data_IF_160395434851
#
_entry.id   IF_160395434851
#
_cell.length_a   1.000
_cell.length_b   1.000
_cell.length_c   1.000
_cell.angle_alpha   90.00
_cell.angle_beta   90.00
_cell.angle_gamma   90.00
#
_symmetry.space_group_name_H-M   'P 1'
#
loop_
_entity.id
_entity.type
_entity.pdbx_description
1 polymer ?
#
# COMPACT_ATOMS: atom_id res chain seq x y z
N UNK A 1 21.31 15.12 -2.95
CA UNK A 1 21.46 15.44 -3.80
C UNK A 1 20.79 16.68 -5.09
N UNK A 2 19.34 16.09 -4.86
CA UNK A 2 18.20 16.84 -5.69
C UNK A 2 18.03 18.35 -5.18
N UNK A 3 17.91 18.71 -3.60
CA UNK A 3 18.01 19.89 -2.83
C UNK A 3 19.40 20.53 -3.48
N UNK A 4 20.38 20.32 -3.81
CA UNK A 4 21.27 20.99 -3.90
C UNK A 4 21.13 21.58 -4.90
N UNK A 5 20.82 20.15 -6.29
CA UNK A 5 20.62 21.16 -7.50
C UNK A 5 19.65 21.76 -7.98
N UNK A 6 18.90 22.06 -6.79
CA UNK A 6 17.62 22.69 -7.09
C UNK A 6 17.96 24.26 -6.77
N UNK A 7 18.53 24.35 -5.27
CA UNK A 7 19.11 25.36 -4.84
C UNK A 7 20.04 25.87 -5.85
N UNK A 8 21.53 25.17 -6.29
CA UNK A 8 22.16 25.94 -7.04
C UNK A 8 21.33 26.01 -8.48
N UNK A 9 20.64 25.64 -9.48
CA UNK A 9 20.75 25.54 -11.18
C UNK A 9 19.04 25.48 -11.07
N UNK A 10 18.10 25.87 -10.63
CA UNK A 10 16.38 25.19 -10.67
C UNK A 10 15.84 26.10 -10.41
N UNK A 11 15.88 26.12 -8.80
CA UNK A 11 14.97 27.07 -7.86
C UNK A 11 13.65 26.15 -7.33
N UNK A 12 13.21 27.01 -7.00
CA UNK A 12 12.09 26.44 -6.01
C UNK A 12 10.57 27.21 -6.36
N UNK A 13 9.11 26.98 -6.42
CA UNK A 13 8.21 27.58 -6.54
C UNK A 13 8.16 29.07 -5.80
N UNK A 14 8.52 29.11 -4.87
CA UNK A 14 8.84 29.86 -3.60
C UNK A 14 10.42 31.41 -3.42
N UNK A 15 10.79 30.49 -5.13
CA UNK A 15 11.74 31.58 -5.28
C UNK A 15 13.10 30.76 -5.03
N UNK A 16 14.86 30.95 -5.66
CA UNK A 16 15.74 30.50 -6.09
C UNK A 16 16.42 30.38 -4.53
N UNK A 17 17.45 29.31 -4.69
CA UNK A 17 18.38 29.47 -3.40
C UNK A 17 17.47 28.85 -1.99
N UNK A 18 18.36 28.81 -1.30
CA UNK A 18 17.74 28.28 0.24
C UNK A 18 16.76 28.61 0.77
N UNK A 19 16.34 29.91 0.28
CA UNK A 19 15.12 31.02 0.96
C UNK A 19 13.43 30.05 -0.27
N UNK A 20 14.05 29.67 -1.38
CA UNK A 20 13.18 28.64 -2.06
C UNK A 20 12.47 27.27 -1.45
N UNK A 21 14.15 27.00 -1.01
CA UNK A 21 13.63 25.58 -0.26
C UNK A 21 13.36 25.44 1.09
N UNK A 22 13.41 26.88 1.88
CA UNK A 22 12.95 26.96 3.23
C UNK A 22 10.81 27.45 3.09
N UNK A 23 10.87 27.97 1.69
CA UNK A 23 9.52 27.90 1.24
C UNK A 23 8.74 27.07 0.99
N UNK A 24 9.23 26.53 0.30
CA UNK A 24 8.89 24.72 -0.35
C UNK A 24 8.72 23.65 1.01
N UNK A 25 9.61 23.52 1.94
CA UNK A 25 8.93 23.10 3.30
C UNK A 25 8.25 23.63 4.32
N UNK A 26 7.88 24.87 3.80
CA UNK A 26 6.58 25.42 4.56
C UNK A 26 5.45 25.80 4.21
N UNK A 27 5.60 25.30 2.65
CA UNK A 27 4.61 24.54 2.36
C UNK A 27 3.75 23.48 2.47
N UNK A 28 4.74 22.28 2.63
CA UNK A 28 5.19 20.94 2.37
C UNK A 28 4.79 20.22 4.19
N UNK A 29 4.82 21.34 4.94
CA UNK A 29 4.92 20.57 6.19
C UNK A 29 3.67 20.10 6.58
N UNK A 30 2.11 20.72 6.19
CA UNK A 30 1.03 19.70 6.62
C UNK A 30 1.16 18.73 6.43
N UNK A 31 1.35 18.08 4.70
CA UNK A 31 1.06 16.64 4.27
C UNK A 31 2.36 16.02 4.65
N UNK A 32 3.73 16.65 4.91
CA UNK A 32 4.73 15.71 5.47
C UNK A 32 4.53 15.48 7.51
N UNK A 33 4.28 16.31 7.68
CA UNK A 33 3.48 15.96 8.85
C UNK A 33 2.28 15.27 9.10
N UNK A 34 1.40 14.87 8.34
CA UNK A 34 0.36 14.09 8.10
C UNK A 34 0.89 12.78 7.82
N UNK A 35 1.46 12.49 6.94
CA UNK A 35 1.74 11.35 6.29
C UNK A 35 2.96 10.77 7.71
N UNK A 36 4.04 11.33 7.94
CA UNK A 36 4.24 10.70 9.53
C UNK A 36 4.08 9.96 10.25
N UNK A 37 3.06 10.66 10.97
CA UNK A 37 1.64 10.54 12.00
C UNK A 37 1.22 9.45 11.03
N UNK A 38 0.88 9.25 10.26
CA UNK A 38 -0.16 8.06 9.56
C UNK A 38 0.70 7.17 9.44
N UNK A 39 1.71 7.50 8.65
CA UNK A 39 2.68 5.91 8.34
C UNK A 39 2.90 5.33 10.03
N UNK A 40 3.49 5.73 10.82
CA UNK A 40 4.00 5.68 12.39
C UNK A 40 2.57 5.04 12.93
N UNK A 41 1.56 5.68 13.03
CA UNK A 41 0.64 5.42 13.88
C UNK A 41 0.07 4.16 13.12
N UNK A 42 -0.05 3.98 11.84
CA UNK A 42 -0.53 2.50 11.05
C UNK A 42 0.45 1.08 11.16
N UNK A 43 1.48 1.85 11.40
CA UNK A 43 2.70 0.72 11.98
C UNK A 43 2.09 -0.20 13.07
N UNK A 44 1.88 0.78 13.92
CA UNK A 44 1.39 0.28 15.80
C UNK A 44 -0.51 -0.26 15.34
N UNK A 45 -1.28 0.29 14.52
CA UNK A 45 -2.12 -0.30 14.08
C UNK A 45 -2.08 -1.78 13.63
N UNK A 46 -0.82 -1.65 12.69
CA UNK A 46 -1.05 -3.29 11.95
C UNK A 46 -0.58 -4.25 13.35
N UNK A 47 0.14 -4.03 14.01
CA UNK A 47 0.68 -4.74 14.90
C UNK A 47 -0.63 -5.23 16.34
N UNK A 48 -1.57 -4.34 15.97
CA UNK A 48 -2.26 -4.41 17.12
C UNK A 48 -3.40 -5.53 16.10
N UNK A 49 -3.58 -5.73 14.66
CA UNK A 49 -4.08 -6.71 13.91
C UNK A 49 -3.46 -7.83 13.98
N UNK A 50 -2.38 -7.79 13.73
CA UNK A 50 -1.12 -8.61 13.41
C UNK A 50 -1.33 -9.86 15.17
N UNK A 51 -1.02 -9.16 16.15
CA UNK A 51 -1.51 -9.30 17.43
C UNK A 51 -2.75 -9.97 17.95
N UNK A 52 -3.59 -9.43 17.06
CA UNK A 52 -4.90 -10.07 17.58
C UNK A 52 -5.52 -11.61 16.94
N UNK A 53 -4.44 -12.41 16.57
CA UNK A 53 -4.08 -13.62 16.36
C UNK A 53 -5.69 -14.58 15.39
N UNK A 54 -6.29 -13.11 14.48
CA UNK A 54 -7.02 -13.18 13.28
C UNK A 54 -6.30 -13.78 12.14
N UNK A 55 -5.09 -13.72 11.66
CA UNK A 55 -4.22 -13.52 10.82
C UNK A 55 -4.27 -15.44 10.91
N UNK A 56 -3.49 -15.91 12.04
CA UNK A 56 -3.44 -17.39 12.45
C UNK A 56 -4.87 -18.60 12.77
N UNK A 57 -6.32 -18.03 12.51
CA UNK A 57 -7.30 -18.59 12.25
C UNK A 57 -7.39 -18.25 11.27
N UNK A 58 -7.70 -17.30 10.32
CA UNK A 58 -7.75 -17.09 8.82
C UNK A 58 -7.84 -18.41 7.78
N UNK A 59 -6.57 -19.27 8.20
CA UNK A 59 -6.07 -20.52 7.16
C UNK A 59 -7.55 -21.52 7.70
N UNK A 60 -8.04 -21.74 8.69
CA UNK A 60 -9.27 -22.86 9.01
C UNK A 60 -10.31 -22.74 8.03
N UNK A 61 -10.58 -21.46 7.68
CA UNK A 61 -11.59 -21.07 6.95
C UNK A 61 -11.25 -21.61 5.14
N UNK A 62 -10.06 -21.61 5.04
CA UNK A 62 -9.81 -22.32 3.44
C UNK A 62 -10.47 -23.66 2.80
N UNK A 63 -10.99 -23.57 1.55
CA UNK A 63 -11.47 -24.73 0.88
C UNK A 63 -10.08 -25.60 0.94
N UNK A 64 -10.63 -27.05 0.54
CA UNK A 64 -9.30 -27.91 0.40
C UNK A 64 -9.21 -28.31 -1.27
N UNK A 65 -9.09 -27.70 -1.87
CA UNK A 65 -9.56 -27.68 -3.45
C UNK A 65 -8.29 -26.06 -3.44
N UNK A 66 -8.14 -26.24 -4.94
CA UNK A 66 -7.54 -24.73 -5.32
C UNK A 66 -8.17 -23.24 -4.93
N UNK A 67 -9.45 -23.69 -4.73
CA UNK A 67 -10.58 -22.21 -4.32
C UNK A 67 -9.52 -21.65 -2.95
N UNK A 68 -8.94 -22.77 -2.03
CA UNK A 68 -8.56 -22.36 -1.05
C UNK A 68 -6.96 -21.69 -1.25
N UNK A 69 -6.25 -21.75 -2.19
CA UNK A 69 -5.71 -20.80 -2.62
C UNK A 69 -6.18 -19.51 -2.82
N UNK A 70 -7.02 -19.55 -3.93
CA UNK A 70 -8.29 -18.30 -4.24
C UNK A 70 -8.31 -17.38 -3.10
N UNK A 71 -9.05 -18.04 -2.03
CA UNK A 71 -9.52 -17.55 -1.27
C UNK A 71 -7.91 -16.90 -0.19
N UNK A 72 -7.14 -17.59 -0.16
CA UNK A 72 -6.01 -16.87 0.99
C UNK A 72 -5.38 -15.55 -0.71
N UNK A 73 -5.38 -16.11 -1.19
CA UNK A 73 -5.27 -14.08 -2.11
C UNK A 73 -6.14 -13.35 -1.89
N UNK A 74 -7.43 -13.87 -1.78
CA UNK A 74 -8.54 -12.93 -1.80
C UNK A 74 -8.72 -12.05 -0.27
N UNK A 75 -8.12 -13.13 0.77
CA UNK A 75 -8.00 -12.44 2.07
C UNK A 75 -6.77 -11.74 1.99
N UNK A 76 -5.75 -12.21 1.67
CA UNK A 76 -4.08 -10.74 1.34
C UNK A 76 -5.04 -9.38 0.90
N UNK A 77 -5.61 -9.58 -0.10
CA UNK A 77 -6.58 -8.63 -0.57
C UNK A 77 -7.09 -7.76 0.11
N UNK A 78 -8.03 -8.34 0.69
CA UNK A 78 -8.96 -7.71 1.61
C UNK A 78 -8.45 -7.20 2.86
N UNK A 79 -7.34 -8.03 3.20
CA UNK A 79 -6.18 -7.60 4.52
C UNK A 79 -5.40 -6.19 4.24
N UNK A 80 -4.67 -6.18 3.13
CA UNK A 80 -4.30 -5.30 2.50
C UNK A 80 -4.94 -4.03 2.25
N UNK A 81 -6.13 -3.82 2.12
CA UNK A 81 -7.39 -2.55 2.12
C UNK A 81 -7.59 -1.98 3.46
N UNK A 82 -6.73 -2.81 4.97
CA UNK A 82 -6.63 -2.13 6.16
C UNK A 82 -5.11 -2.12 6.39
N UNK A 83 -4.10 -3.14 6.25
CA UNK A 83 -2.86 -3.19 6.24
C UNK A 83 -1.95 -2.97 5.39
N UNK A 84 -0.78 -2.32 5.68
CA UNK A 84 -0.24 -1.65 4.77
C UNK A 84 0.73 -3.05 3.70
N UNK A 85 0.57 -2.73 2.48
CA UNK A 85 0.73 -4.01 1.11
C UNK A 85 2.25 -4.65 1.91
N UNK A 86 3.01 -4.06 2.38
CA UNK A 86 4.03 -4.97 3.10
C UNK A 86 3.44 -5.89 4.18
N UNK A 87 2.33 -5.45 5.35
CA UNK A 87 2.43 -6.34 6.12
C UNK A 87 0.93 -7.31 5.95
N UNK A 88 0.56 -7.11 4.98
CA UNK A 88 -0.81 -8.04 4.03
C UNK A 88 0.33 -8.98 3.38
N UNK A 89 1.20 -8.81 2.62
CA UNK A 89 2.04 -9.63 1.97
C UNK A 89 3.23 -10.03 2.54
N UNK A 90 3.44 -10.27 3.40
CA UNK A 90 4.50 -10.79 4.47
C UNK A 90 3.07 -11.80 5.34
N UNK A 91 1.91 -11.78 5.63
CA UNK A 91 1.02 -12.82 6.23
C UNK A 91 0.67 -13.45 5.36
N UNK A 92 0.56 -12.91 3.90
CA UNK A 92 0.25 -13.83 3.02
C UNK A 92 1.18 -14.72 2.64
N UNK A 93 2.47 -14.45 2.59
CA UNK A 93 3.37 -15.80 2.29
C UNK A 93 3.49 -16.55 3.45
N UNK A 94 3.72 -15.40 5.03
CA UNK A 94 4.02 -16.86 5.87
C UNK A 94 2.51 -17.88 6.01
N UNK A 95 1.39 -17.40 5.78
CA UNK A 95 -0.01 -18.01 5.91
C UNK A 95 0.03 -19.19 4.30
N UNK A 96 0.57 -18.54 3.31
CA UNK A 96 1.26 -19.79 2.11
C UNK A 96 2.45 -20.73 2.74
N UNK A 97 3.37 -20.17 3.19
CA UNK A 97 4.55 -20.91 3.57
C UNK A 97 3.71 -22.39 4.25
N UNK A 98 2.70 -22.04 5.52
CA UNK A 98 2.10 -22.60 6.24
C UNK A 98 1.57 -23.81 6.16
N UNK A 99 0.52 -23.09 5.00
CA UNK A 99 -0.48 -24.06 4.50
C UNK A 99 0.19 -24.96 2.84
N UNK A 100 0.80 -24.57 2.54
CA UNK A 100 1.48 -25.12 1.15
C UNK A 100 2.85 -26.09 1.44
N UNK A 101 3.55 -26.52 2.76
CA UNK A 101 4.56 -27.35 3.45
C UNK A 101 5.52 -26.15 2.59
N UNK A 102 5.64 -25.03 3.06
CA UNK A 102 7.06 -24.30 2.42
C UNK A 102 7.36 -24.69 1.29
N UNK A 103 6.48 -24.92 0.42
CA UNK A 103 6.71 -25.10 -1.48
C UNK A 103 5.64 -24.31 -1.73
N UNK A 104 5.94 -22.86 -2.04
CA UNK A 104 5.36 -21.88 -2.64
C UNK A 104 5.76 -21.22 -4.27
N UNK A 105 5.11 -21.71 -4.68
CA UNK A 105 5.60 -21.33 -6.09
C UNK A 105 5.75 -19.91 -6.87
N UNK A 106 6.78 -19.42 -7.24
CA UNK A 106 7.02 -18.80 -7.80
C UNK A 106 5.97 -17.41 -8.41
N UNK A 107 5.17 -18.05 -9.01
CA UNK A 107 3.76 -17.35 -9.45
C UNK A 107 3.17 -17.20 -8.77
N UNK A 108 2.61 -17.94 -7.85
CA UNK A 108 1.87 -17.29 -6.49
C UNK A 108 2.84 -16.33 -5.55
N UNK A 109 3.67 -16.43 -5.13
CA UNK A 109 4.50 -15.33 -4.40
C UNK A 109 4.12 -13.81 -5.52
N UNK A 110 4.22 -14.26 -6.88
CA UNK A 110 4.14 -12.37 -7.43
C UNK A 110 2.34 -12.01 -7.09
N UNK A 111 1.83 -13.27 -7.57
CA UNK A 111 0.05 -13.35 -7.06
C UNK A 111 -0.23 -12.60 -5.51
N UNK A 112 0.52 -12.81 -4.48
CA UNK A 112 0.35 -12.81 -3.35
C UNK A 112 0.89 -11.24 -2.78
N UNK A 113 1.43 -10.63 -4.10
CA UNK A 113 2.70 -9.16 -4.10
C UNK A 113 1.29 -8.74 -4.83
N UNK A 114 0.71 -9.04 -6.07
CA UNK A 114 -0.50 -8.60 -7.02
C UNK A 114 -1.41 -8.17 -6.04
N UNK A 115 -1.65 -9.19 -5.54
CA UNK A 115 -3.33 -9.18 -4.30
C UNK A 115 -3.17 -8.26 -3.00
N UNK A 116 -2.04 -7.93 -2.79
CA UNK A 116 -1.55 -7.36 -1.43
C UNK A 116 -1.74 -5.40 -2.42
N UNK A 117 -1.27 -5.63 -3.11
CA UNK A 117 -0.63 -4.00 -4.21
C UNK A 117 -2.35 -3.62 -4.46
N UNK A 118 -3.12 -4.32 -5.23
CA UNK A 118 -4.58 -4.51 -5.47
C UNK A 118 -5.43 -3.92 -4.77
N UNK A 119 -5.21 -4.99 -3.82
CA UNK A 119 -5.90 -4.70 -2.08
C UNK A 119 -5.94 -3.14 -1.50
N UNK A 120 -5.00 -2.46 -1.55
CA UNK A 120 -4.32 -1.12 -1.21
C UNK A 120 -4.47 -0.18 -1.89
N UNK A 121 -4.60 -0.54 -3.33
CA UNK A 121 -4.79 0.85 -4.50
C UNK A 121 -6.29 1.27 -4.44
N UNK A 122 -7.15 1.00 -3.81
CA UNK A 122 -8.33 1.38 -3.24
C UNK A 122 -8.46 1.72 -1.84
N UNK A 123 -7.40 1.59 -1.03
CA UNK A 123 -7.57 2.26 0.32
C UNK A 123 -7.19 3.04 0.73
N UNK A 124 -7.34 4.20 1.26
CA UNK A 124 -6.64 5.01 2.11
C UNK A 124 -5.50 4.69 3.05
N UNK A 125 -5.84 3.52 3.44
CA UNK A 125 -4.78 2.86 4.63
C UNK A 125 -4.25 1.85 4.09
N UNK A 126 -4.73 1.47 3.21
CA UNK A 126 -3.64 -0.10 2.46
C UNK A 126 -2.21 0.45 1.99
N UNK A 127 -2.71 1.51 0.98
CA UNK A 127 -1.63 2.10 0.20
C UNK A 127 -1.29 3.40 0.27
N UNK A 128 0.36 3.29 0.45
CA UNK A 128 1.05 5.13 0.58
C UNK A 128 0.90 6.07 -0.42
N UNK A 129 0.21 5.58 -1.82
CA UNK A 129 -0.05 5.97 -2.81
C UNK A 129 -1.45 6.71 -2.47
N UNK A 130 -2.25 5.85 -2.43
CA UNK A 130 -3.82 6.32 -2.35
C UNK A 130 -3.64 7.46 -1.17
N UNK A 131 -3.05 7.56 0.14
CA UNK A 131 -2.87 7.83 1.69
C UNK A 131 -2.31 9.65 0.59
N UNK A 132 -1.27 9.46 -0.27
CA UNK A 132 -0.74 10.85 -0.71
C UNK A 132 -1.78 11.04 -1.58
N UNK A 133 -2.63 10.92 -2.33
CA UNK A 133 -3.84 11.41 -3.16
C UNK A 133 -4.72 12.17 -2.07
N UNK A 134 -4.85 11.07 -1.17
CA UNK A 134 -5.95 11.97 -0.12
C UNK A 134 -5.91 13.36 0.49
N UNK A 135 -4.27 13.23 1.40
CA UNK A 135 -3.89 14.35 1.89
C UNK A 135 -3.45 15.30 0.39
N UNK A 136 -3.75 15.20 -0.27
CA UNK A 136 -3.39 16.14 -1.53
C UNK A 136 -4.49 16.63 -2.18
N UNK A 137 -5.85 16.08 -1.12
CA UNK A 137 -6.98 16.87 -1.19
C UNK A 137 -8.43 15.72 -2.17
N UNK A 138 -7.66 14.59 -2.78
CA UNK A 138 -8.23 13.79 -3.70
C UNK A 138 -9.47 13.28 -2.72
N UNK A 139 -10.97 13.37 -3.29
CA UNK A 139 -11.74 12.25 -2.22
C UNK A 139 -11.77 11.09 -2.54
N UNK A 140 -11.95 10.44 -1.55
CA UNK A 140 -11.80 8.89 -1.09
C UNK A 140 -12.96 7.85 -2.25
N UNK A 141 -14.05 8.51 -2.51
CA UNK A 141 -14.77 8.55 -3.25
C UNK A 141 -14.66 8.43 -4.71
N UNK A 142 -13.50 9.48 -5.52
CA UNK A 142 -12.96 9.24 -6.31
C UNK A 142 -12.04 7.97 -6.98
N UNK A 143 -11.28 7.25 -5.72
CA UNK A 143 -10.75 6.17 -5.95
C UNK A 143 -11.12 5.01 -5.93
N UNK A 144 -12.39 4.96 -5.37
CA UNK A 144 -13.30 3.84 -5.12
C UNK A 144 -13.49 3.10 -6.34
N UNK A 145 -13.52 3.53 -7.75
CA UNK A 145 -13.52 2.98 -8.63
C UNK A 145 -12.12 1.85 -9.03
N UNK A 146 -10.93 2.31 -8.21
CA UNK A 146 -9.72 1.77 -8.24
C UNK A 146 -10.16 0.43 -7.60
N UNK A 147 -11.17 0.20 -6.59
CA UNK A 147 -11.15 -1.45 -6.14
C UNK A 147 -12.03 -2.48 -7.14
N UNK A 148 -13.00 -1.78 -8.01
CA UNK A 148 -13.34 -2.75 -9.20
C UNK A 148 -12.55 -3.03 -10.01
N UNK A 149 -11.63 -2.09 -10.66
CA UNK A 149 -10.03 -2.78 -10.90
C UNK A 149 -9.38 -3.58 -10.39
N UNK A 150 -9.17 -3.40 -9.29
CA UNK A 150 -8.08 -4.57 -8.37
C UNK A 150 -8.88 -5.90 -8.24
N UNK A 151 -10.35 -5.78 -7.83
CA UNK A 151 -11.18 -7.00 -8.05
C UNK A 151 -10.98 -7.74 -9.54
N UNK A 152 -11.25 -7.16 -10.73
CA UNK A 152 -10.67 -7.92 -11.95
C UNK A 152 -9.16 -8.26 -11.90
N UNK A 153 -8.73 -7.80 -11.56
CA UNK A 153 -7.34 -8.00 -11.20
C UNK A 153 -7.05 -8.92 -10.28
N UNK A 154 -7.38 -9.42 -8.92
CA UNK A 154 -7.32 -10.36 -8.28
C UNK A 154 -8.31 -11.86 -8.72
N UNK A 155 -9.23 -11.97 -9.99
CA UNK A 155 -9.78 -12.46 -10.47
C UNK A 155 -8.90 -13.35 -11.19
N UNK A 156 -8.36 -12.10 -12.23
CA UNK A 156 -7.73 -12.41 -13.40
C UNK A 156 -6.01 -13.21 -13.38
N UNK A 157 -5.64 -12.43 -12.19
CA UNK A 157 -4.05 -13.26 -12.01
C UNK A 157 -4.43 -14.40 -10.62
N UNK A 158 -5.07 -14.32 -9.69
CA UNK A 158 -5.60 -15.07 -8.37
C UNK A 158 -5.75 -16.47 -9.00
N UNK A 159 -6.77 -16.86 -10.03
CA UNK A 159 -7.40 -17.84 -10.61
C UNK A 159 -6.12 -19.04 -10.69
N UNK A 160 -5.81 -18.22 -12.16
CA UNK A 160 -4.20 -19.14 -13.11
C UNK A 160 -3.16 -19.30 -11.40
N UNK A 161 -3.00 -18.42 -11.11
CA UNK A 161 -1.82 -18.52 -10.01
C UNK A 161 -2.49 -19.82 -8.72
N UNK A 162 -3.67 -20.00 -8.33
CA UNK A 162 -3.99 -20.72 -7.47
C UNK A 162 -4.11 -22.40 -8.11
N UNK A 163 -4.52 -22.58 -9.00
CA UNK A 163 -4.43 -23.08 -9.93
C UNK A 163 -2.85 -23.93 -10.03
N UNK A 164 -2.00 -22.85 -10.48
CA UNK A 164 -0.69 -23.01 -10.65
C UNK A 164 0.28 -23.54 -8.73
N UNK A 165 -0.25 -22.50 -8.16
CA UNK A 165 -0.11 -23.49 -6.76
C UNK A 165 -0.11 -24.70 -6.52
N UNK A 166 -1.93 -25.05 -6.58
CA UNK A 166 -1.95 -26.61 -6.14
C UNK A 166 -1.65 -26.89 -6.92
N UNK A 167 -1.53 -27.55 -8.17
CA UNK A 167 -0.78 -28.44 -8.51
C UNK A 167 0.72 -28.18 -8.35
N UNK A 168 1.32 -27.31 -8.12
CA UNK A 168 2.93 -27.61 -7.10
C UNK A 168 2.34 -28.22 -6.03
N UNK A 169 1.83 -27.76 -5.21
CA UNK A 169 1.39 -28.14 -3.59
C UNK A 169 0.02 -28.04 -3.05
N UNK A 170 -1.01 -28.65 -2.59
CA UNK A 170 -1.86 -28.53 -2.42
C UNK A 170 -1.99 -28.17 -0.74
N UNK A 171 -2.88 -27.16 -0.74
CA UNK A 171 -3.45 -26.80 0.90
C UNK A 171 -3.28 -28.39 1.99
N UNK A 172 -2.33 -28.04 3.20
CA UNK A 172 -3.04 -28.64 3.98
C UNK A 172 -3.79 -27.97 5.20
N UNK A 173 -4.86 -28.39 5.47
CA UNK A 173 -5.77 -28.27 7.04
C UNK A 173 -4.76 -28.89 7.69
N UNK A 174 -3.36 -28.43 8.37
CA UNK A 174 -3.54 -28.86 9.69
C UNK A 174 -4.34 -28.20 10.70
N UNK A 175 -5.08 -29.01 11.30
CA UNK A 175 -5.49 -28.37 12.87
C UNK A 175 -4.64 -27.99 13.59
N UNK A 176 -3.89 -26.85 13.79
CA UNK A 176 -3.67 -26.25 14.84
C UNK A 176 -4.29 -26.00 15.87
N UNK A 177 -5.14 -26.99 16.80
CA UNK A 177 -5.65 -26.46 18.08
C UNK A 177 -5.30 -25.59 18.89
N UNK A 178 -6.33 -24.01 19.21
CA UNK A 178 -5.77 -23.70 20.66
C UNK A 178 -5.62 -22.07 20.25
N UNK A 179 -5.74 -21.37 18.98
CA UNK A 179 -5.65 -19.62 18.81
C UNK A 179 -6.86 -18.99 19.03
N UNK A 180 -6.99 -18.40 19.88
CA UNK A 180 -7.54 -17.44 20.62
C UNK A 180 -7.55 -16.32 19.54
N UNK A 181 -9.12 -15.57 19.12
CA UNK A 181 -8.71 -14.13 18.75
C UNK A 181 -9.13 -13.19 19.65
N UNK A 182 -7.83 -12.30 20.02
CA UNK A 182 -7.87 -10.80 20.77
C UNK A 182 -9.05 -9.84 20.23
N UNK A 183 -10.11 -9.86 20.67
CA UNK A 183 -11.70 -9.39 20.19
C UNK A 183 -11.57 -7.71 20.66
N UNK A 184 -10.44 -7.59 22.07
CA UNK A 184 -10.06 -6.28 21.89
C UNK A 184 -9.54 -5.44 21.33
N UNK A 185 -8.36 -6.57 20.77
CA UNK A 185 -7.31 -5.90 19.75
C UNK A 185 -7.86 -5.36 18.65
N UNK A 186 -8.55 -6.33 17.71
CA UNK A 186 -9.64 -6.21 16.56
C UNK A 186 -10.44 -4.76 17.04
N UNK A 187 -11.19 -4.60 18.06
CA UNK A 187 -12.00 -3.60 18.48
C UNK A 187 -11.25 -2.16 18.72
N UNK A 188 -9.95 -2.36 19.01
CA UNK A 188 -9.08 -1.00 18.91
C UNK A 188 -8.08 -0.33 17.44
N UNK A 189 -8.21 -1.60 16.87
CA UNK A 189 -7.96 -1.35 15.00
C UNK A 189 -9.10 -1.07 14.52
N UNK A 190 -10.62 -1.18 14.49
CA UNK A 190 -11.92 -0.56 14.42
C UNK A 190 -12.15 0.67 14.49
N UNK A 191 -11.80 0.99 15.95
CA UNK A 191 -11.70 2.45 16.67
C UNK A 191 -10.90 3.45 15.71
N UNK A 192 -9.46 3.31 15.54
CA UNK A 192 -8.77 3.84 14.68
C UNK A 192 -8.90 4.24 13.54
N UNK A 193 -9.55 3.28 13.13
CA UNK A 193 -9.83 3.37 11.66
C UNK A 193 -10.91 4.28 11.30
N UNK A 194 -11.92 3.64 11.71
CA UNK A 194 -13.30 4.88 12.41
C UNK A 194 -13.32 6.46 12.51
N UNK A 195 -11.90 6.53 13.69
CA UNK A 195 -11.67 7.81 13.72
C UNK A 195 -11.01 8.80 12.73
N UNK A 196 -10.16 7.61 11.96
CA UNK A 196 -9.54 8.21 10.93
C UNK A 196 -10.32 8.95 9.89
N UNK A 197 -11.53 7.59 9.40
CA UNK A 197 -12.33 7.51 8.26
C UNK A 197 -13.13 8.74 8.50
N UNK A 198 -13.65 8.98 10.05
CA UNK A 198 -14.68 10.02 10.11
C UNK A 198 -14.16 11.94 10.46
N UNK A 199 -12.80 11.83 10.56
CA UNK A 199 -12.22 12.96 10.29
C UNK A 199 -12.02 13.29 9.21
N UNK A 200 -12.03 12.42 8.55
CA UNK A 200 -11.46 13.07 6.48
C UNK A 200 -12.56 13.58 5.97
N UNK A 201 -13.68 12.74 6.57
CA UNK A 201 -15.40 12.91 5.59
C UNK A 201 -15.58 14.41 6.56
N UNK A 202 -15.44 14.85 7.97
CA UNK A 202 -15.56 16.16 8.25
C UNK A 202 -14.63 17.45 8.08
N UNK A 203 -13.75 16.99 7.60
CA UNK A 203 -12.75 17.83 6.90
C UNK A 203 -12.36 17.98 5.86
N UNK A 204 -13.06 17.40 5.02
CA UNK A 204 -13.15 17.65 3.52
C UNK A 204 -14.57 18.39 3.25
N UNK A 205 -15.27 17.68 4.05
CA UNK A 205 -16.75 18.65 3.90
C UNK A 205 -17.32 19.62 4.47
N UNK A 206 -16.23 20.44 5.93
CA UNK A 206 -16.95 21.19 6.51
C UNK A 206 -15.53 22.36 6.39
N UNK A 207 -13.95 21.54 6.29
CA UNK A 207 -13.12 22.61 6.52
C UNK A 207 -12.40 23.44 5.28
N UNK A 208 -12.76 23.01 4.13
CA UNK A 208 -12.43 23.45 3.00
C UNK A 208 -10.26 23.34 3.00
N UNK A 209 -10.42 24.91 2.66
CA UNK A 209 -9.14 25.45 2.55
C UNK A 209 -8.52 25.23 4.01
N UNK A 210 -9.20 25.25 4.98
CA UNK A 210 -8.61 24.63 6.13
C UNK A 210 -8.10 23.79 6.49
N UNK A 211 -8.44 22.51 5.59
CA UNK A 211 -7.98 20.94 5.43
C UNK A 211 -6.15 21.13 5.66
N UNK A 212 -5.55 22.90 4.58
CA UNK A 212 -4.11 22.32 4.49
C UNK A 212 -3.11 23.24 5.98
N UNK A 213 -3.84 23.48 6.72
CA UNK A 213 -3.33 24.28 7.73
C UNK A 213 -3.03 23.12 9.10
N UNK A 214 -3.49 21.68 9.10
CA UNK A 214 -3.56 21.49 10.15
C UNK A 214 -3.37 19.81 9.75
N UNK A 215 -2.66 18.93 10.08
CA UNK A 215 -2.37 17.73 9.60
C UNK A 215 -3.64 16.46 10.47
N UNK A 216 -4.70 16.66 10.60
CA UNK A 216 -6.22 16.79 11.56
C UNK A 216 -6.17 14.95 11.20
N UNK A 217 -5.78 14.01 9.95
CA UNK A 217 -6.04 12.84 9.78
C UNK A 217 -4.84 12.21 10.86
N UNK A 218 -4.16 12.66 10.77
CA UNK A 218 -2.89 11.68 11.07
C UNK A 218 -2.85 11.57 13.09
N UNK A 219 -3.29 13.44 13.04
CA UNK A 219 -3.47 13.87 14.31
C UNK A 219 -5.02 12.93 15.26
N UNK A 220 -5.66 12.69 14.30
CA UNK A 220 -7.39 11.88 14.96
C UNK A 220 -6.59 10.57 14.84
N UNK A 221 -5.83 9.68 14.27
CA UNK A 221 -5.02 8.55 14.11
C UNK A 221 -4.38 8.68 15.84
N UNK A 222 -3.60 9.17 15.75
CA UNK A 222 -2.77 8.87 17.44
C UNK A 222 -3.46 9.31 18.39
N UNK A 223 -4.73 10.22 18.22
CA UNK A 223 -5.54 10.38 19.20
C UNK A 223 -6.34 9.28 19.75
N UNK A 224 -6.99 8.69 18.66
CA UNK A 224 -7.53 6.96 18.92
C UNK A 224 -6.42 5.97 19.27
N UNK A 225 -5.53 6.14 18.80
CA UNK A 225 -4.43 5.18 18.98
C UNK A 225 -4.28 5.26 20.54
N UNK A 226 -3.94 6.71 21.51
CA UNK A 226 -3.53 7.45 22.88
C UNK A 226 -4.89 6.87 23.49
N UNK A 227 -6.14 7.02 23.35
CA UNK A 227 -7.05 7.00 24.24
C UNK A 227 -7.38 5.28 24.16
N UNK A 228 -7.11 4.73 22.79
CA UNK A 228 -7.30 2.73 23.25
C UNK A 228 -6.22 2.19 24.43
N UNK A 229 -5.42 2.82 24.61
CA UNK A 229 -4.25 2.53 25.81
C UNK A 229 -4.91 1.65 26.83
N UNK A 230 -6.04 2.43 27.29
CA UNK A 230 -6.68 1.47 28.68
C UNK A 230 -7.41 0.19 28.15
N UNK A 231 -7.53 -0.03 26.96
CA UNK A 231 -8.03 -1.55 26.20
C UNK A 231 -6.50 -2.57 25.99
N UNK A 232 -5.58 -1.97 25.00
CA UNK A 232 -5.05 -2.30 24.98
C UNK A 232 -3.32 -1.56 24.32
N UNK A 233 -2.24 -1.71 25.35
CA UNK A 233 -1.25 -1.12 24.65
C UNK A 233 -1.11 -1.45 23.42
N UNK A 234 -0.32 -0.68 22.84
CA UNK A 234 0.68 -0.70 21.38
C UNK A 234 1.91 -1.02 21.57
N UNK A 235 2.74 -1.50 20.87
CA UNK A 235 3.90 -1.84 20.91
C UNK A 235 4.80 -0.81 20.97
N UNK A 236 5.10 0.11 21.84
CA UNK A 236 6.57 1.24 21.60
C UNK A 236 7.44 0.85 20.88
N UNK A 237 8.12 -0.31 21.47
CA UNK A 237 9.02 -1.08 20.67
C UNK A 237 9.27 -1.16 18.95
N UNK A 238 8.14 -1.06 18.20
CA UNK A 238 8.16 -0.76 17.32
C UNK A 238 8.51 0.84 16.49
N UNK A 239 7.95 1.94 17.33
CA UNK A 239 8.07 3.36 17.60
C UNK A 239 9.48 3.64 16.35
N UNK A 240 10.62 3.48 16.80
CA UNK A 240 11.86 3.62 16.42
C UNK A 240 12.93 2.98 15.32
N UNK A 241 11.69 1.81 14.76
CA UNK A 241 11.63 1.01 13.37
C UNK A 241 10.87 1.54 12.76
N UNK A 242 9.05 1.76 12.82
CA UNK A 242 8.64 2.70 12.16
C UNK A 242 9.01 4.07 11.75
N UNK A 243 9.39 5.12 12.68
CA UNK A 243 9.88 6.38 12.28
C UNK A 243 11.10 5.85 11.46
N UNK A 244 11.77 5.45 11.59
CA UNK A 244 12.99 5.32 10.31
C UNK A 244 12.34 5.07 8.84
N UNK A 245 11.74 3.95 8.82
CA UNK A 245 11.11 3.42 7.51
C UNK A 245 10.34 5.08 7.12
N UNK A 246 9.62 5.44 8.02
CA UNK A 246 8.95 6.65 7.74
C UNK A 246 9.63 8.04 7.46
N UNK A 247 10.46 8.49 7.84
CA UNK A 247 12.09 8.93 7.57
C UNK A 247 12.27 8.82 6.00
N UNK A 248 12.55 7.53 5.39
CA UNK A 248 12.72 7.21 4.56
C UNK A 248 11.99 7.42 3.69
N UNK A 249 10.41 6.89 3.50
CA UNK A 249 9.25 7.38 2.71
C UNK A 249 9.39 8.55 2.25
N UNK A 250 9.29 9.62 3.73
CA UNK A 250 9.18 11.16 3.86
C UNK A 250 10.18 12.01 2.70
N UNK A 251 11.71 11.08 2.89
CA UNK A 251 12.35 11.75 1.65
C UNK A 251 12.02 11.68 0.62
N UNK A 252 11.53 9.99 0.47
CA UNK A 252 11.49 10.03 -1.31
C UNK A 252 10.66 10.88 -1.64
N UNK A 253 9.35 11.05 -1.23
CA UNK A 253 8.10 11.86 -0.99
C UNK A 253 8.39 13.50 -1.55
N UNK A 254 9.55 13.92 -0.34
CA UNK A 254 9.65 14.93 -0.31
C UNK A 254 11.10 15.19 -1.93
N UNK A 255 12.15 13.87 -1.75
CA UNK A 255 12.17 13.74 -3.30
C UNK A 255 11.56 14.04 -4.85
N UNK A 256 10.46 13.82 -4.93
CA UNK A 256 9.78 13.43 -5.90
C UNK A 256 8.84 15.24 -5.95
N UNK A 257 8.90 15.59 -5.22
CA UNK A 257 8.18 17.06 -5.09
C UNK A 257 8.87 17.97 -5.53
N UNK A 258 10.53 17.61 -5.35
CA UNK A 258 11.59 18.44 -6.06
C UNK A 258 12.26 18.03 -7.82
N UNK A 259 11.85 16.94 -8.17
CA UNK A 259 12.16 16.03 -9.25
C UNK A 259 12.16 17.26 -10.49
N UNK A 260 13.38 17.69 -11.13
CA UNK A 260 13.25 18.35 -12.22
C UNK A 260 12.44 17.78 -13.34
N UNK A 261 11.72 16.52 -13.65
CA UNK A 261 10.40 16.48 -14.37
C UNK A 261 9.24 17.34 -14.37
N UNK A 262 9.24 18.47 -15.30
CA UNK A 262 8.22 19.55 -14.49
C UNK A 262 6.27 19.13 -15.50
N UNK A 263 6.71 18.06 -16.17
CA UNK A 263 5.47 17.52 -17.13
C UNK A 263 5.56 16.55 -17.23
N UNK A 264 4.74 15.26 -16.57
CA UNK A 264 4.16 13.92 -17.52
C UNK A 264 4.01 14.27 -18.53
N UNK A 265 3.68 13.07 -19.87
CA UNK A 265 2.59 13.73 -21.01
C UNK A 265 1.37 13.81 -20.44
N UNK A 266 0.71 13.97 -21.41
CA UNK A 266 -0.89 14.87 -21.08
C UNK A 266 -1.76 13.81 -20.73
N UNK A 267 -2.41 14.36 -19.63
CA UNK A 267 -3.21 13.05 -18.86
C UNK A 267 -4.19 12.62 -19.73
N UNK A 268 -3.69 10.35 -20.06
CA UNK A 268 -4.82 10.06 -20.91
C UNK A 268 -4.86 8.91 -19.73
N UNK A 269 -5.87 8.43 -20.61
CA UNK A 269 -5.75 6.21 -20.06
C UNK A 269 -4.55 5.87 -20.69
N UNK A 270 -3.77 6.34 -21.93
CA UNK A 270 -2.77 5.69 -22.07
C UNK A 270 -1.59 6.02 -21.72
N UNK A 271 -1.42 7.25 -21.09
CA UNK A 271 -0.41 7.75 -20.20
C UNK A 271 -0.58 6.92 -18.53
N UNK A 272 -1.92 7.18 -17.99
CA UNK A 272 -1.83 6.38 -16.42
C UNK A 272 -1.48 4.90 -16.78
N UNK A 273 -2.14 4.08 -18.24
CA UNK A 273 -1.63 2.67 -18.32
C UNK A 273 -0.28 2.68 -18.05
N UNK A 274 0.28 3.64 -19.05
CA UNK A 274 1.82 3.98 -18.75
C UNK A 274 2.60 3.86 -17.75
N UNK A 275 1.59 4.34 -16.63
CA UNK A 275 2.69 5.07 -15.45
C UNK A 275 2.67 4.12 -14.59
N UNK A 276 1.04 3.11 -14.84
CA UNK A 276 1.94 1.60 -14.08
C UNK A 276 2.67 0.52 -14.29
N UNK A 277 3.34 0.35 -15.64
CA UNK A 277 4.55 -0.22 -16.34
C UNK A 277 5.58 0.23 -15.99
N UNK A 278 5.79 1.60 -15.77
CA UNK A 278 6.96 2.58 -15.39
C UNK A 278 6.81 2.15 -13.78
N UNK A 279 5.81 2.14 -13.32
CA UNK A 279 5.83 1.42 -11.69
C UNK A 279 6.27 0.40 -11.24
N UNK A 280 6.61 -0.35 -12.35
CA UNK A 280 7.34 -2.02 -12.01
C UNK A 280 8.96 -2.01 -12.07
N UNK A 281 9.27 -0.63 -12.31
CA UNK A 281 10.25 -0.48 -12.34
C UNK A 281 10.92 0.56 -10.97
N UNK A 282 10.26 2.02 -11.42
CA UNK A 282 10.25 2.91 -10.72
C UNK A 282 9.67 3.12 -10.09
N UNK A 283 10.04 3.25 -8.61
CA UNK A 283 9.07 3.33 -7.22
C UNK A 283 7.18 4.50 -7.77
N UNK A 284 6.04 3.52 -6.81
CA UNK A 284 5.56 4.39 -7.34
C UNK A 284 4.54 5.33 -6.55
N UNK A 285 5.61 5.84 -5.49
CA UNK A 285 5.46 7.44 -4.74
C UNK A 285 5.33 8.28 -5.93
N UNK A 286 7.19 8.66 -6.15
CA UNK A 286 7.12 9.54 -7.26
C UNK A 286 6.35 9.65 -8.62
N UNK A 287 6.07 8.67 -9.18
CA UNK A 287 5.00 8.89 -10.06
C UNK A 287 3.22 9.32 -9.80
N UNK A 288 2.92 8.62 -8.39
CA UNK A 288 1.75 9.83 -7.74
C UNK A 288 2.12 11.02 -7.61
N UNK A 289 3.07 11.79 -7.33
CA UNK A 289 3.43 12.87 -6.56
C UNK A 289 3.53 13.63 -7.71
N UNK A 290 3.83 13.07 -9.08
CA UNK A 290 4.19 13.64 -10.29
C UNK A 290 2.25 13.94 -11.00
N UNK A 291 2.28 13.01 -10.75
CA UNK A 291 0.79 13.20 -11.28
C UNK A 291 -0.27 14.02 -10.78
N UNK A 292 -0.15 14.15 -9.45
CA UNK A 292 -1.21 14.52 -8.51
C UNK A 292 -0.69 16.36 -8.70
N UNK A 293 0.73 16.80 -9.16
CA UNK A 293 0.67 18.32 -9.62
C UNK A 293 0.22 18.38 -10.71
N UNK A 294 0.36 17.85 -11.71
CA UNK A 294 0.18 18.05 -12.84
C UNK A 294 -1.75 17.88 -13.05
N UNK A 295 -2.19 16.92 -12.61
CA UNK A 295 -3.78 16.87 -12.42
C UNK A 295 -4.21 15.99 -13.87
N UNK A 296 -5.28 16.29 -14.05
CA UNK A 296 -6.27 15.78 -15.38
C UNK A 296 -6.46 14.23 -15.57
N UNK A 297 -6.01 13.57 -14.52
CA UNK A 297 -6.58 12.02 -14.75
C UNK A 297 -7.43 11.42 -14.00
N UNK A 298 -8.35 10.51 -13.95
CA UNK A 298 -8.93 9.88 -13.56
C UNK A 298 -8.47 9.12 -12.34
N UNK A 299 -8.92 9.63 -11.16
CA UNK A 299 -8.21 8.95 -9.68
C UNK A 299 -7.99 7.33 -9.38
N UNK A 300 -9.16 7.17 -9.85
CA UNK A 300 -8.86 5.20 -9.62
C UNK A 300 -8.50 4.74 -10.59
N UNK A 301 -8.47 5.57 -11.55
CA UNK A 301 -7.35 4.64 -13.01
C UNK A 301 -6.25 4.79 -12.22
N UNK A 302 -5.80 6.12 -11.85
CA UNK A 302 -4.20 6.19 -11.46
C UNK A 302 -4.06 5.49 -10.30
N UNK A 303 -5.11 5.44 -9.38
CA UNK A 303 -4.75 4.79 -7.95
C UNK A 303 -4.45 3.19 -8.46
N UNK A 304 -5.16 2.78 -9.26
CA UNK A 304 -5.23 1.12 -9.26
C UNK A 304 -3.84 1.07 -10.27
N UNK A 305 -3.64 1.87 -11.66
CA UNK A 305 -2.04 1.93 -12.03
C UNK A 305 -0.80 2.00 -11.29
N UNK A 306 -0.98 3.02 -10.50
CA UNK A 306 0.34 2.78 -9.69
C UNK A 306 0.09 2.20 -8.54
N UNK A 307 -0.74 1.74 -7.93
CA UNK A 307 -0.78 0.77 -7.02
C UNK A 307 -0.46 -0.21 -7.65
N UNK A 308 -0.73 -1.04 -8.16
CA UNK A 308 -0.94 -2.80 -9.09
C UNK A 308 -0.08 -2.72 -10.04
N UNK A 309 0.84 -1.78 -10.39
CA UNK A 309 1.57 -1.56 -11.28
C UNK A 309 2.83 -2.03 -11.00
N UNK A 310 3.48 -1.66 -9.77
CA UNK A 310 4.73 -2.22 -9.14
C UNK A 310 4.67 -3.79 -8.56
N UNK A 311 3.43 -4.63 -8.87
CA UNK A 311 3.85 -6.12 -8.78
C UNK A 311 4.40 -6.77 -9.99
N UNK A 312 4.59 -6.49 -10.99
CA UNK A 312 4.84 -6.76 -12.38
C UNK A 312 6.44 -7.71 -11.91
N UNK A 313 7.22 -7.16 -10.91
CA UNK A 313 8.36 -7.19 -10.98
C UNK A 313 8.58 -7.23 -9.48
N UNK A 314 9.84 -7.80 -8.97
CA UNK A 314 9.58 -8.40 -7.48
C UNK A 314 10.44 -7.04 -7.07
N UNK A 315 11.32 -6.01 -7.42
CA UNK A 315 11.61 -5.38 -6.79
C UNK A 315 10.43 -3.83 -7.14
N UNK A 316 9.40 -3.71 -8.07
CA UNK A 316 9.09 -2.84 -8.36
C UNK A 316 7.93 -2.16 -7.28
N UNK A 317 7.92 -2.98 -5.75
CA UNK A 317 6.63 -2.39 -5.02
C UNK A 317 7.71 -3.21 -3.36
N UNK A 318 7.77 -2.25 -2.61
CA UNK A 318 8.44 -2.92 -1.40
C UNK A 318 7.45 -4.14 -0.65
N UNK A 319 6.67 -4.44 -1.24
CA UNK A 319 5.72 -6.07 -0.50
C UNK A 319 6.51 -6.72 -1.66
N UNK A 320 6.79 -6.45 -3.23
CA UNK A 320 7.99 -7.68 -3.60
C UNK A 320 8.96 -7.99 -3.35
N UNK A 321 9.84 -7.12 -2.60
CA UNK A 321 10.77 -6.76 -2.23
C UNK A 321 11.03 -7.78 -0.86
N UNK A 322 10.16 -7.43 0.02
CA UNK A 322 9.85 -8.26 1.52
C UNK A 322 9.38 -9.82 1.03
N UNK A 323 8.74 -10.10 0.40
CA UNK A 323 8.49 -11.17 -0.40
C UNK A 323 9.53 -12.11 -0.41
N UNK A 324 10.50 -11.21 -1.27
CA UNK A 324 11.44 -11.82 -1.74
C UNK A 324 12.95 -11.92 -1.24
N UNK A 325 12.40 -11.47 0.13
CA UNK A 325 13.47 -11.77 1.04
C UNK A 325 12.87 -12.63 2.10
N UNK A 326 11.73 -12.92 2.29
CA UNK A 326 11.15 -14.77 2.54
C UNK A 326 11.46 -15.56 1.94
N UNK A 327 11.55 -15.33 0.45
CA UNK A 327 11.79 -16.56 -0.25
C UNK A 327 12.27 -16.11 -1.72
N UNK A 328 14.02 -16.04 -0.91
CA UNK A 328 14.86 -16.22 -1.97
C UNK A 328 14.74 -16.12 -3.75
N UNK A 329 14.31 -17.52 -3.84
CA UNK A 329 14.25 -17.93 -5.34
C UNK A 329 13.47 -16.72 -6.09
N UNK A 330 12.25 -15.83 -5.47
CA UNK A 330 11.42 -15.25 -6.26
C UNK A 330 12.57 -13.84 -6.45
N UNK A 331 13.92 -13.47 -6.37
CA UNK A 331 14.46 -12.37 -6.57
C UNK A 331 15.25 -12.68 -7.94
N UNK A 332 14.81 -13.42 -8.81
CA UNK A 332 14.90 -14.23 -10.21
C UNK A 332 13.90 -13.53 -11.03
N UNK A 333 13.81 -12.06 -11.72
CA UNK A 333 13.23 -11.47 -12.74
C UNK A 333 12.70 -12.12 -13.53
N UNK A 334 13.61 -13.19 -14.21
CA UNK A 334 13.13 -14.24 -15.34
C UNK A 334 11.81 -14.89 -14.90
N UNK A 335 12.06 -15.76 -13.88
CA UNK A 335 11.13 -16.54 -13.49
C UNK A 335 9.70 -16.08 -12.31
N UNK A 336 10.20 -14.62 -12.23
CA UNK A 336 9.14 -13.62 -11.78
C UNK A 336 8.28 -13.39 -12.97
N UNK A 337 8.74 -13.48 -14.10
CA UNK A 337 7.63 -12.91 -15.15
C UNK A 337 7.87 -14.38 -16.16
N UNK A 338 8.23 -15.57 -16.03
CA UNK A 338 7.84 -16.58 -16.54
C UNK A 338 6.93 -17.14 -15.92
N UNK A 339 6.68 -17.33 -14.45
CA UNK A 339 5.86 -18.02 -13.95
C UNK A 339 4.86 -17.37 -13.66
N UNK A 340 4.59 -15.46 -13.07
CA UNK A 340 3.97 -14.52 -12.61
C UNK A 340 3.15 -13.55 -13.72
N UNK A 341 3.45 -14.51 -15.24
CA UNK A 341 3.12 -13.61 -16.69
C UNK A 341 1.73 -13.00 -15.90
N UNK A 342 0.57 -13.78 -15.54
CA UNK A 342 -0.82 -13.43 -15.07
C UNK A 342 -1.07 -11.79 -14.13
N UNK A 343 0.37 -11.50 -13.94
CA UNK A 343 0.32 -10.36 -12.82
C UNK A 343 0.21 -9.22 -13.55
N UNK A 344 0.94 -9.38 -15.16
CA UNK A 344 0.76 -8.25 -16.36
C UNK A 344 -0.18 -8.18 -17.06
N UNK A 345 -0.88 -9.59 -17.05
CA UNK A 345 -2.33 -9.95 -17.64
C UNK A 345 -3.56 -9.01 -17.20
N UNK A 346 -3.50 -9.39 -15.39
CA UNK A 346 -4.35 -8.75 -14.74
C UNK A 346 -4.43 -7.51 -14.52
N UNK A 347 -2.98 -7.06 -14.75
CA UNK A 347 -2.81 -4.88 -14.50
C UNK A 347 -3.65 -4.47 -15.99
N UNK A 348 -3.37 -5.26 -17.28
CA UNK A 348 -4.35 -4.96 -18.80
C UNK A 348 -5.74 -5.14 -17.94
N UNK A 349 -6.09 -6.00 -18.18
CA UNK A 349 -7.21 -6.90 -17.57
C UNK A 349 -8.48 -5.77 -16.79
N UNK A 350 -7.88 -5.51 -15.83
CA UNK A 350 -8.60 -4.43 -14.50
C UNK A 350 -8.01 -2.92 -14.84
N UNK A 351 -7.25 -2.86 -15.27
CA UNK A 351 -7.51 -1.25 -16.48
C UNK A 351 -9.11 -0.83 -17.23
N UNK A 352 -9.19 -1.35 -17.98
CA UNK A 352 -9.98 -1.26 -19.04
C UNK A 352 -11.42 -2.38 -18.64
#
# INVERSE_FOLDING_TARGET
MISIYKILFTGFAGGPGVGGLAAHFVHEWVVVANLFCLLVGFALLADHFERSEVPQVLPRLLPDDWKGAFALLAMVFVLSAFLDNIAAALIGGAMAHTVFRKKVHIGYLAAIVACANAGGAGSVVGDTTTTMMWISGVSPLAVLPAFVAAAVALVVCGIPASLQQHKHSPILKDEREGTHIDWKRVAVVGVILAAAVSVNVFVNLNLGARAELFPYIGVAVWVALLAMIPVRRPTWSLVPGAVRGSLFLLCLVLSATMMPVERLPVASWPTALGLGFLSAIFDNIPLTALALRQGGYDWGVLAYAVGYGGSMVWFGSSAGVAISNMYPEAKSVGLWLKHGWHVALAYVAGFF
#
